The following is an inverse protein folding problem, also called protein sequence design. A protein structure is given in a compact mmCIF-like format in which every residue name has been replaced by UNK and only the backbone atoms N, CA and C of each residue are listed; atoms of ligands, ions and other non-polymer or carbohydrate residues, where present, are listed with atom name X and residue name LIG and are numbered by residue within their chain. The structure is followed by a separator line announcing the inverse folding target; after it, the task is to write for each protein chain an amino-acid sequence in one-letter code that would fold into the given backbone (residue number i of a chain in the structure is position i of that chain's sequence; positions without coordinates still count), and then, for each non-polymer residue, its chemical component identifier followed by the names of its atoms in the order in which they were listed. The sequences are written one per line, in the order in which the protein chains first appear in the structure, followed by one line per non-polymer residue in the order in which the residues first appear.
data_IF_651461944359
#
_entry.id   IF_651461944359
#
_cell.length_a   1.000
_cell.length_b   1.000
_cell.length_c   1.000
_cell.angle_alpha   90.00
_cell.angle_beta   90.00
_cell.angle_gamma   90.00
#
_symmetry.space_group_name_H-M   'P 1'
#
loop_
_entity.id
_entity.type
_entity.pdbx_description
1 polymer ?
#
# COMPACT_ATOMS: atom_id res chain seq x y z
N UNK A 1 -30.70 -23.55 6.62
CA UNK A 1 -29.13 -22.79 7.31
C UNK A 1 -28.28 -24.22 6.67
N UNK A 2 -27.61 -23.84 5.41
CA UNK A 2 -26.90 -24.75 4.32
C UNK A 2 -25.09 -24.53 4.77
N UNK A 3 -24.90 -25.22 5.77
CA UNK A 3 -23.47 -24.77 6.04
C UNK A 3 -22.28 -25.16 4.75
N UNK A 4 -21.56 -24.16 4.81
CA UNK A 4 -20.92 -23.97 3.63
C UNK A 4 -19.67 -25.24 3.53
N UNK A 5 -19.19 -26.36 2.71
CA UNK A 5 -17.90 -26.76 2.63
C UNK A 5 -17.18 -27.09 1.52
N UNK A 6 -15.93 -26.82 1.79
CA UNK A 6 -14.61 -25.82 0.67
C UNK A 6 -14.59 -27.25 -0.09
N UNK A 7 -14.64 -28.64 0.74
CA UNK A 7 -14.16 -29.55 -0.74
C UNK A 7 -15.50 -29.95 -1.50
N UNK A 8 -16.70 -29.31 -1.59
CA UNK A 8 -17.75 -29.49 -2.50
C UNK A 8 -17.75 -28.44 -3.70
N UNK A 9 -16.82 -27.41 -3.16
CA UNK A 9 -16.80 -26.28 -3.95
C UNK A 9 -15.48 -26.64 -4.88
N UNK A 10 -14.51 -27.37 -4.93
CA UNK A 10 -13.47 -27.83 -5.89
C UNK A 10 -14.28 -29.04 -6.67
N UNK A 11 -14.76 -29.13 -6.26
CA UNK A 11 -15.73 -30.91 -7.61
C UNK A 11 -16.66 -29.51 -8.08
N UNK A 12 -17.28 -28.86 -7.60
CA UNK A 12 -17.89 -28.06 -8.46
C UNK A 12 -17.31 -27.16 -9.58
N UNK A 13 -15.74 -26.96 -9.08
CA UNK A 13 -14.98 -26.48 -10.15
C UNK A 13 -14.48 -26.96 -11.12
N UNK A 14 -14.32 -28.23 -10.47
CA UNK A 14 -13.96 -29.44 -11.81
C UNK A 14 -15.10 -30.37 -12.76
N UNK A 15 -16.57 -30.18 -12.30
CA UNK A 15 -17.56 -30.48 -12.84
C UNK A 15 -18.63 -29.18 -13.64
N UNK A 16 -18.06 -28.54 -13.94
CA UNK A 16 -19.37 -28.13 -15.62
C UNK A 16 -20.06 -27.04 -15.29
N UNK A 17 -20.29 -26.26 -14.54
CA UNK A 17 -21.03 -24.95 -14.71
C UNK A 17 -20.57 -23.82 -14.02
N UNK A 18 -19.46 -22.46 -14.95
CA UNK A 18 -19.20 -21.46 -14.71
C UNK A 18 -19.88 -20.60 -15.22
N UNK A 19 -20.67 -19.57 -14.19
CA UNK A 19 -21.00 -18.06 -13.97
C UNK A 19 -19.37 -17.41 -14.05
N UNK A 20 -19.27 -16.67 -15.60
CA UNK A 20 -18.51 -15.72 -15.79
C UNK A 20 -18.99 -14.76 -14.69
N UNK A 21 -18.08 -14.34 -13.31
CA UNK A 21 -18.61 -13.06 -12.39
C UNK A 21 -18.50 -11.78 -12.96
N UNK A 22 -18.04 -11.58 -14.34
CA UNK A 22 -17.76 -10.10 -14.91
C UNK A 22 -19.18 -10.28 -15.87
N UNK A 23 -19.84 -11.37 -16.17
CA UNK A 23 -20.90 -11.31 -18.07
C UNK A 23 -21.56 -12.35 -17.82
N UNK A 24 -21.65 -13.15 -16.49
CA UNK A 24 -22.97 -13.65 -15.83
C UNK A 24 -23.63 -15.19 -17.24
N UNK A 25 -22.86 -15.35 -17.85
CA UNK A 25 -22.90 -16.44 -19.28
C UNK A 25 -22.77 -17.84 -18.36
N UNK A 26 -23.39 -18.91 -18.92
CA UNK A 26 -23.18 -20.07 -18.74
C UNK A 26 -22.42 -20.89 -20.43
N UNK A 27 -20.91 -20.79 -19.88
CA UNK A 27 -20.70 -21.68 -20.96
C UNK A 27 -19.54 -22.69 -20.63
N UNK A 28 -19.93 -23.92 -20.92
CA UNK A 28 -19.32 -25.22 -20.67
C UNK A 28 -17.74 -24.71 -21.66
N UNK A 29 -16.67 -25.42 -21.10
CA UNK A 29 -14.95 -25.38 -21.24
C UNK A 29 -14.78 -24.24 -22.51
N UNK A 30 -15.04 -23.19 -22.69
CA UNK A 30 -14.84 -22.10 -23.28
C UNK A 30 -14.34 -21.01 -22.77
N UNK A 31 -13.15 -20.43 -22.95
CA UNK A 31 -12.64 -19.50 -22.35
C UNK A 31 -13.59 -18.11 -23.05
N UNK A 32 -13.55 -17.97 -21.33
CA UNK A 32 -14.76 -16.19 -21.41
C UNK A 32 -14.15 -15.24 -22.43
N UNK A 33 -15.07 -14.60 -23.23
CA UNK A 33 -14.92 -13.57 -24.13
C UNK A 33 -14.11 -12.01 -22.95
N UNK A 34 -13.14 -11.43 -23.38
CA UNK A 34 -12.61 -10.07 -22.59
C UNK A 34 -13.74 -9.30 -22.80
N UNK A 35 -14.03 -8.34 -21.93
CA UNK A 35 -15.03 -6.82 -21.74
C UNK A 35 -14.77 -6.59 -23.46
N UNK A 36 -13.44 -6.26 -23.70
CA UNK A 36 -13.09 -5.93 -24.87
C UNK A 36 -13.62 -6.83 -26.13
N UNK A 37 -13.69 -7.90 -26.31
CA UNK A 37 -13.96 -8.95 -27.55
C UNK A 37 -15.73 -9.13 -27.60
N UNK A 38 -16.43 -8.68 -26.13
CA UNK A 38 -17.83 -8.35 -26.24
C UNK A 38 -18.26 -7.57 -26.86
N UNK A 39 -17.59 -6.30 -26.63
CA UNK A 39 -17.95 -4.57 -26.98
C UNK A 39 -17.65 -5.06 -28.96
N UNK A 40 -16.51 -5.17 -29.01
CA UNK A 40 -16.37 -5.99 -30.86
C UNK A 40 -17.57 -6.01 -31.21
N UNK A 41 -17.98 -7.59 -30.52
CA UNK A 41 -19.17 -8.22 -31.31
C UNK A 41 -20.44 -7.31 -31.24
N UNK A 42 -20.49 -6.68 -29.93
CA UNK A 42 -22.00 -5.38 -30.03
C UNK A 42 -21.75 -4.90 -31.44
N UNK A 43 -20.94 -3.94 -31.63
CA UNK A 43 -20.54 -3.05 -32.52
C UNK A 43 -20.42 -3.96 -33.79
N UNK A 44 -19.90 -4.78 -33.99
CA UNK A 44 -20.29 -5.85 -35.52
C UNK A 44 -21.55 -6.26 -35.56
N UNK A 45 -22.23 -6.35 -35.07
CA UNK A 45 -23.79 -6.62 -34.72
C UNK A 45 -24.87 -4.93 -35.06
N UNK A 46 -24.20 -4.11 -35.22
CA UNK A 46 -24.87 -3.14 -35.49
C UNK A 46 -25.99 -2.44 -34.40
N UNK A 47 -25.33 -3.01 -33.15
CA UNK A 47 -26.42 -2.87 -31.71
C UNK A 47 -25.95 -1.59 -31.23
N UNK A 48 -23.93 -1.18 -31.56
CA UNK A 48 -23.95 -0.10 -30.24
C UNK A 48 -23.10 1.02 -31.59
N UNK A 49 -23.50 1.94 -31.22
CA UNK A 49 -22.22 3.71 -31.97
C UNK A 49 -21.15 3.01 -31.81
N UNK A 50 -19.91 4.15 -32.16
CA UNK A 50 -18.40 3.94 -32.10
C UNK A 50 -18.81 4.78 -30.85
N UNK A 51 -19.37 5.79 -30.23
CA UNK A 51 -19.25 6.88 -29.38
C UNK A 51 -19.89 5.73 -27.80
N UNK A 52 -20.67 5.20 -28.06
CA UNK A 52 -20.80 4.32 -27.20
C UNK A 52 -19.48 3.14 -26.91
N UNK A 53 -19.34 2.45 -27.73
CA UNK A 53 -18.28 1.76 -27.47
C UNK A 53 -17.06 2.39 -26.91
N UNK A 54 -16.86 3.48 -27.40
CA UNK A 54 -15.10 4.38 -26.69
C UNK A 54 -15.84 4.63 -25.44
N UNK A 55 -17.01 4.75 -24.65
CA UNK A 55 -17.68 5.10 -23.60
C UNK A 55 -17.15 3.84 -22.60
N UNK A 56 -17.62 2.99 -23.18
CA UNK A 56 -17.87 1.21 -22.73
C UNK A 56 -16.08 1.32 -22.26
N UNK A 57 -15.54 1.21 -23.13
CA UNK A 57 -13.77 1.08 -23.22
C UNK A 57 -13.07 1.83 -22.19
N UNK A 58 -13.82 3.00 -22.07
CA UNK A 58 -12.90 4.08 -20.63
C UNK A 58 -13.55 3.19 -19.05
N UNK A 59 -14.65 2.97 -19.16
CA UNK A 59 -15.84 2.32 -18.25
C UNK A 59 -14.70 1.04 -17.51
N UNK A 60 -14.60 0.17 -18.81
CA UNK A 60 -13.86 -1.02 -18.33
C UNK A 60 -12.49 -0.98 -17.99
N UNK A 61 -11.50 -0.25 -18.45
CA UNK A 61 -10.16 0.51 -18.35
C UNK A 61 -10.49 1.29 -16.49
N UNK A 62 -11.24 2.28 -16.28
CA UNK A 62 -11.48 2.22 -14.86
C UNK A 62 -11.62 1.07 -13.96
N UNK A 63 -12.81 0.12 -14.45
CA UNK A 63 -13.01 -0.89 -12.99
C UNK A 63 -11.71 -1.73 -13.00
N UNK A 64 -10.89 -1.70 -14.18
CA UNK A 64 -9.70 -2.59 -14.28
C UNK A 64 -8.36 -2.05 -13.21
N UNK A 65 -8.27 -0.47 -13.01
CA UNK A 65 -7.80 -0.01 -12.43
C UNK A 65 -7.21 -0.52 -11.42
N UNK A 66 -8.08 -1.18 -10.48
CA UNK A 66 -7.83 -1.72 -9.17
C UNK A 66 -8.24 -2.80 -9.13
N UNK A 67 -8.23 -3.57 -10.10
CA UNK A 67 -8.50 -5.08 -9.77
C UNK A 67 -7.64 -5.89 -11.33
N UNK A 68 -7.25 -6.90 -10.86
CA UNK A 68 -6.29 -8.14 -11.22
C UNK A 68 -6.96 -9.63 -11.01
N UNK A 69 -6.29 -10.41 -11.83
CA UNK A 69 -6.61 -12.33 -12.00
C UNK A 69 -5.49 -12.61 -11.05
N UNK A 70 -5.72 -13.39 -10.03
CA UNK A 70 -5.00 -14.28 -9.55
C UNK A 70 -4.43 -14.89 -10.94
N UNK A 71 -2.77 -15.39 -10.74
CA UNK A 71 -2.02 -15.62 -12.05
C UNK A 71 -2.16 -17.17 -11.97
N UNK A 72 -2.55 -17.90 -11.04
CA UNK A 72 -2.62 -19.50 -10.61
C UNK A 72 -4.40 -19.49 -10.93
N UNK A 73 -5.37 -19.41 -9.85
CA UNK A 73 -6.74 -19.69 -9.77
C UNK A 73 -7.95 -18.75 -10.41
N UNK A 74 -6.91 -17.43 -11.37
CA UNK A 74 -7.96 -16.82 -12.25
C UNK A 74 -9.20 -16.19 -11.25
N UNK A 75 -9.09 -16.19 -10.36
CA UNK A 75 -10.10 -14.99 -9.35
C UNK A 75 -9.91 -13.87 -9.70
N UNK A 76 -10.81 -12.62 -9.69
CA UNK A 76 -10.74 -11.08 -9.68
C UNK A 76 -10.36 -10.69 -8.30
N UNK A 77 -9.25 -9.74 -8.14
CA UNK A 77 -8.30 -9.48 -6.92
C UNK A 77 -8.28 -7.96 -7.13
N UNK A 78 -9.18 -7.48 -6.07
CA UNK A 78 -9.10 -6.00 -5.75
C UNK A 78 -8.30 -5.33 -4.86
N UNK A 79 -7.46 -3.93 -5.53
CA UNK A 79 -6.65 -3.55 -4.60
C UNK A 79 -6.94 -2.18 -3.76
N UNK A 80 -7.55 -2.14 -2.23
CA UNK A 80 -7.39 -0.99 -1.78
C UNK A 80 -6.54 -0.11 -1.83
N UNK A 81 -5.64 -1.02 -0.62
CA UNK A 81 -4.87 -0.06 -0.73
C UNK A 81 -2.97 -0.61 -0.31
N UNK A 82 -1.98 -0.37 0.29
CA UNK A 82 -0.38 -0.91 0.43
C UNK A 82 0.18 -0.91 -0.55
N UNK A 83 0.83 -2.66 -1.06
CA UNK A 83 2.00 -2.60 -1.94
C UNK A 83 1.49 -3.45 -2.93
N UNK A 84 2.69 -3.40 -4.38
CA UNK A 84 1.87 -4.23 -5.19
C UNK A 84 2.12 -6.05 -5.15
N UNK A 85 2.82 -6.27 -4.30
CA UNK A 85 3.22 -7.72 -3.30
C UNK A 85 2.07 -8.26 -2.84
N UNK A 86 1.11 -8.53 -3.61
CA UNK A 86 -0.52 -9.02 -3.50
C UNK A 86 -0.12 -10.49 -2.79
N UNK A 87 -1.05 -11.05 -2.08
CA UNK A 87 -1.66 -12.57 -1.60
C UNK A 87 -3.16 -12.79 -2.48
N UNK A 88 -3.24 -14.10 -3.24
CA UNK A 88 -4.28 -14.10 -2.89
C UNK A 88 -5.28 -15.21 -2.02
N UNK A 89 -6.54 -14.55 -1.52
CA UNK A 89 -6.87 -15.01 -0.65
C UNK A 89 -7.66 -16.42 -1.05
N UNK A 90 -7.63 -17.24 -1.86
CA UNK A 90 -8.42 -18.12 -3.03
C UNK A 90 -7.02 -19.28 -2.37
N UNK A 91 -6.07 -19.13 -3.09
CA UNK A 91 -4.78 -20.28 -3.60
C UNK A 91 -3.93 -19.91 -2.80
N UNK A 92 -3.71 -18.61 -2.19
CA UNK A 92 -2.46 -18.31 -1.15
C UNK A 92 -1.11 -18.03 -2.28
N UNK A 93 -1.45 -17.55 -3.72
CA UNK A 93 -0.28 -17.66 -4.09
C UNK A 93 0.15 -15.92 -4.41
N UNK A 94 1.60 -15.72 -3.87
CA UNK A 94 1.58 -14.51 -3.82
C UNK A 94 1.62 -13.79 -5.60
N UNK A 95 1.37 -12.73 -5.78
CA UNK A 95 1.63 -12.07 -6.92
C UNK A 95 1.85 -10.40 -7.03
N UNK A 96 2.34 -10.04 -8.16
CA UNK A 96 2.99 -8.40 -8.49
C UNK A 96 1.52 -7.97 -8.91
N UNK A 97 0.39 -6.82 -8.25
CA UNK A 97 -0.73 -6.66 -8.66
C UNK A 97 -0.38 -5.28 -9.78
N UNK A 98 0.59 -5.26 -10.02
CA UNK A 98 1.44 -4.00 -11.30
C UNK A 98 1.68 -4.72 -12.68
N UNK A 99 2.42 -6.07 -12.53
CA UNK A 99 2.26 -7.17 -13.76
C UNK A 99 1.80 -8.23 -13.94
N UNK A 100 0.84 -8.50 -12.93
CA UNK A 100 -0.04 -9.99 -12.73
C UNK A 100 0.58 -10.81 -12.71
N UNK A 101 2.04 -11.11 -12.46
CA UNK A 101 3.01 -12.19 -12.37
C UNK A 101 2.77 -12.68 -10.69
N UNK A 102 3.17 -14.24 -11.22
CA UNK A 102 3.26 -15.22 -10.12
C UNK A 102 4.43 -14.35 -9.67
N UNK A 103 4.41 -14.31 -7.78
CA UNK A 103 6.49 -14.35 -7.52
C UNK A 103 6.17 -15.04 -6.07
N UNK A 104 7.62 -15.31 -5.87
CA UNK A 104 8.15 -16.08 -4.75
C UNK A 104 8.09 -14.73 -3.59
N UNK A 105 8.73 -13.67 -3.89
CA UNK A 105 8.73 -12.96 -2.51
C UNK A 105 9.48 -11.73 -3.30
N UNK A 106 10.27 -10.65 -2.57
CA UNK A 106 10.34 -9.85 -2.88
C UNK A 106 11.34 -9.07 -3.83
N UNK A 107 12.30 -9.97 -4.35
CA UNK A 107 13.03 -10.02 -5.52
C UNK A 107 12.40 -9.41 -7.02
N UNK A 108 11.42 -10.07 -7.23
CA UNK A 108 10.59 -9.86 -8.66
C UNK A 108 10.67 -7.87 -8.26
N UNK A 109 10.59 -7.02 -7.76
CA UNK A 109 10.42 -5.32 -7.06
C UNK A 109 11.91 -4.48 -7.20
N UNK A 110 13.06 -5.53 -7.35
CA UNK A 110 14.32 -5.30 -8.29
C UNK A 110 14.43 -4.34 -9.27
N UNK A 111 13.42 -5.22 -10.46
CA UNK A 111 12.88 -4.55 -11.66
C UNK A 111 11.72 -4.22 -12.02
N UNK A 112 10.93 -4.05 -10.61
CA UNK A 112 9.15 -3.84 -10.67
C UNK A 112 8.96 -2.75 -9.52
N UNK A 113 8.08 -2.15 -9.61
CA UNK A 113 7.80 -1.24 -8.62
C UNK A 113 7.27 -1.47 -7.89
N UNK A 114 7.80 -1.81 -6.16
CA UNK A 114 6.91 -2.08 -5.04
C UNK A 114 5.72 -1.13 -4.54
N UNK A 115 5.83 0.26 -4.79
CA UNK A 115 5.05 1.19 -3.84
C UNK A 115 4.27 1.74 -5.16
N UNK A 116 3.41 2.24 -5.50
CA UNK A 116 3.19 3.39 -6.60
C UNK A 116 2.92 4.83 -5.75
N UNK A 117 2.95 5.58 -6.85
CA UNK A 117 2.97 7.57 -5.58
C UNK A 117 1.69 7.20 -4.90
N UNK A 118 0.78 6.73 -6.29
CA UNK A 118 -1.11 7.39 -5.08
C UNK A 118 -0.52 6.25 -3.67
N UNK A 119 -0.43 5.37 -3.60
CA UNK A 119 -0.40 4.61 -2.68
C UNK A 119 0.65 4.83 -1.43
N UNK A 120 1.66 5.91 -1.41
CA UNK A 120 2.36 6.47 -0.77
C UNK A 120 2.29 8.15 -0.87
N UNK A 121 1.61 8.28 -1.54
CA UNK A 121 1.29 10.43 -1.58
C UNK A 121 0.88 10.56 -0.15
N UNK A 122 -0.49 10.03 0.45
CA UNK A 122 -1.09 10.44 1.36
C UNK A 122 -0.13 10.45 2.81
N UNK A 123 0.50 9.06 2.80
CA UNK A 123 1.33 9.11 3.76
C UNK A 123 2.55 9.69 3.91
N UNK A 124 3.03 10.16 2.88
CA UNK A 124 4.11 11.24 2.66
C UNK A 124 3.74 12.26 3.13
N UNK A 125 2.35 13.07 2.61
CA UNK A 125 2.03 14.20 2.76
C UNK A 125 1.81 14.22 4.01
N UNK A 126 1.41 13.23 5.17
CA UNK A 126 1.11 13.32 6.28
C UNK A 126 2.14 13.39 7.05
N UNK A 127 3.38 12.70 6.65
CA UNK A 127 4.72 12.96 7.43
C UNK A 127 5.63 14.18 7.24
N UNK A 128 5.15 14.84 6.13
CA UNK A 128 5.20 16.19 5.72
C UNK A 128 4.83 17.14 6.74
N UNK A 129 4.04 17.05 6.93
CA UNK A 129 3.00 17.73 8.05
C UNK A 129 3.25 17.78 9.33
N UNK A 130 3.62 16.46 9.89
CA UNK A 130 4.05 16.34 11.07
C UNK A 130 6.09 16.97 11.28
N UNK A 131 6.32 16.77 10.39
CA UNK A 131 8.15 17.31 10.21
C UNK A 131 7.78 18.81 10.70
N UNK A 132 7.32 19.08 9.44
CA UNK A 132 6.98 21.03 9.37
C UNK A 132 6.69 21.36 10.50
N UNK A 133 5.34 20.44 11.69
CA UNK A 133 5.10 20.81 13.30
C UNK A 133 6.23 20.69 14.22
N UNK A 134 6.82 20.21 14.10
CA UNK A 134 8.35 19.45 14.63
C UNK A 134 9.28 20.58 14.41
N UNK A 135 9.02 20.58 13.02
CA UNK A 135 10.56 21.82 13.06
C UNK A 135 10.12 23.36 13.65
N UNK A 136 9.15 23.52 13.34
CA UNK A 136 8.57 24.82 13.76
C UNK A 136 8.93 24.99 15.08
N UNK A 137 8.36 24.04 16.02
CA UNK A 137 8.37 23.82 17.40
C UNK A 137 9.56 23.87 17.94
N UNK A 138 10.62 23.83 16.88
CA UNK A 138 11.72 23.30 17.32
C UNK A 138 13.02 24.51 17.20
N UNK A 139 12.17 25.39 16.20
CA UNK A 139 12.72 26.87 15.72
C UNK A 139 12.07 28.11 16.90
N UNK A 140 10.86 27.80 17.86
CA UNK A 140 10.59 28.12 18.37
C UNK A 140 11.40 28.35 20.14
N UNK A 141 12.07 27.58 19.75
CA UNK A 141 13.36 27.10 20.87
C UNK A 141 14.85 27.38 20.47
N UNK A 142 15.52 28.63 20.54
CA UNK A 142 16.67 28.69 20.21
C UNK A 142 17.59 27.87 20.84
N UNK A 143 18.83 28.20 20.55
CA UNK A 143 20.10 27.42 21.47
C UNK A 143 20.05 28.60 22.97
N UNK A 144 20.49 27.73 23.69
CA UNK A 144 20.37 28.16 25.16
C UNK A 144 19.05 28.14 25.98
N UNK A 145 17.68 27.84 25.08
CA UNK A 145 16.55 28.10 25.69
C UNK A 145 16.12 26.56 26.97
N UNK A 146 15.59 26.66 27.74
CA UNK A 146 15.09 26.40 28.82
C UNK A 146 13.82 25.90 28.46
N UNK A 147 14.43 24.21 28.58
CA UNK A 147 13.01 23.20 27.99
C UNK A 147 13.17 21.72 29.00
N UNK A 148 11.73 20.91 29.23
CA UNK A 148 11.46 20.28 29.63
C UNK A 148 12.71 18.84 29.35
N UNK A 149 12.78 17.94 29.82
CA UNK A 149 13.20 16.72 29.22
C UNK A 149 11.86 15.70 29.24
N UNK A 150 11.58 15.44 27.66
CA UNK A 150 10.56 14.66 27.46
C UNK A 150 10.61 13.47 28.70
N UNK A 151 11.72 12.45 28.97
CA UNK A 151 12.15 11.14 29.59
C UNK A 151 12.11 11.77 30.85
N UNK A 152 12.53 12.71 31.98
CA UNK A 152 12.16 12.95 32.98
C UNK A 152 11.78 14.09 33.70
N UNK A 153 11.07 14.79 32.52
CA UNK A 153 10.45 16.36 33.05
C UNK A 153 11.53 17.62 33.76
N UNK A 154 12.45 16.75 34.34
CA UNK A 154 13.29 17.98 34.71
C UNK A 154 13.96 18.64 34.05
N UNK A 155 14.19 20.59 34.22
CA UNK A 155 14.64 21.75 33.50
C UNK A 155 15.63 21.27 32.51
N UNK A 156 16.45 21.49 31.22
CA UNK A 156 18.10 21.52 30.93
C UNK A 156 17.51 22.57 29.90
N UNK A 157 18.95 22.84 29.57
CA UNK A 157 19.37 23.65 28.42
C UNK A 157 19.20 23.22 27.24
N UNK A 158 18.86 23.83 25.77
CA UNK A 158 18.91 23.12 24.06
C UNK A 158 20.43 23.54 23.94
N UNK A 159 21.41 23.02 24.15
CA UNK A 159 22.90 22.74 24.01
C UNK A 159 23.01 22.88 22.55
N UNK A 160 21.99 22.04 22.08
CA UNK A 160 22.48 21.46 20.41
C UNK A 160 21.26 21.32 19.49
N UNK A 161 21.20 21.92 18.34
CA UNK A 161 20.12 21.98 17.26
C UNK A 161 19.62 20.32 16.96
N UNK A 162 20.26 19.25 17.14
CA UNK A 162 19.77 18.10 16.60
C UNK A 162 19.19 17.61 18.21
N UNK A 163 20.14 17.79 19.22
CA UNK A 163 19.43 16.93 20.21
C UNK A 163 19.81 17.82 21.77
N UNK A 164 19.17 17.50 22.55
CA UNK A 164 18.94 18.14 24.10
C UNK A 164 19.90 17.24 24.70
N UNK A 165 20.55 17.41 25.60
CA UNK A 165 21.17 16.44 26.60
C UNK A 165 20.26 17.19 27.60
N UNK A 166 20.01 15.72 28.39
CA UNK A 166 19.42 15.90 29.81
C UNK A 166 20.66 15.39 30.73
N UNK A 167 20.97 16.52 32.04
CA UNK A 167 21.71 15.87 32.99
C UNK A 167 20.86 15.58 33.70
N UNK A 168 20.07 15.44 34.41
CA UNK A 168 19.01 14.51 35.60
C UNK A 168 19.29 13.26 35.29
N UNK A 169 18.40 12.75 33.87
CA UNK A 169 18.74 11.30 33.53
C UNK A 169 19.35 10.95 32.41
N UNK A 170 20.77 11.77 32.15
CA UNK A 170 21.83 11.01 31.57
C UNK A 170 21.57 10.92 29.45
N UNK A 171 20.26 11.27 29.17
CA UNK A 171 20.07 11.15 27.76
C UNK A 171 20.36 12.27 26.68
N UNK A 172 20.36 11.61 25.86
CA UNK A 172 20.19 13.01 24.61
C UNK A 172 19.16 12.37 24.43
N UNK A 173 18.24 13.67 24.10
CA UNK A 173 16.67 13.52 23.27
C UNK A 173 16.87 14.09 21.90
N UNK A 174 16.74 13.74 21.50
CA UNK A 174 16.08 14.42 19.50
C UNK A 174 15.49 15.12 19.65
N UNK A 175 16.14 16.17 19.25
CA UNK A 175 14.93 17.55 18.83
C UNK A 175 13.34 17.68 17.93
N UNK A 176 13.68 16.40 17.02
CA UNK A 176 12.91 16.36 15.37
C UNK A 176 11.94 15.52 16.52
N UNK A 177 12.03 14.40 16.85
CA UNK A 177 11.16 13.16 17.20
C UNK A 177 10.82 13.02 18.74
N UNK A 178 11.50 13.87 19.80
CA UNK A 178 11.76 13.77 21.30
C UNK A 178 11.77 12.32 21.71
N UNK A 179 12.50 11.43 20.59
CA UNK A 179 13.01 9.69 21.37
C UNK A 179 14.11 10.05 22.47
N UNK A 180 14.38 9.43 22.74
CA UNK A 180 15.78 9.02 23.24
C UNK A 180 17.14 8.41 22.69
N UNK A 181 17.94 9.00 22.84
CA UNK A 181 19.00 8.20 22.36
C UNK A 181 20.14 7.91 23.15
N UNK A 182 20.38 7.11 23.44
CA UNK A 182 21.58 6.95 24.52
C UNK A 182 22.70 6.34 23.76
N UNK A 183 22.49 5.25 22.78
CA UNK A 183 24.15 5.54 21.90
C UNK A 183 24.73 6.50 21.62
N UNK A 184 25.87 6.72 21.74
CA UNK A 184 26.88 7.85 21.15
C UNK A 184 26.78 7.27 19.62
N UNK A 185 26.79 6.03 19.36
CA UNK A 185 26.80 5.47 16.92
C UNK A 185 25.49 6.34 17.02
N UNK A 186 24.75 6.05 17.62
CA UNK A 186 23.37 5.81 17.22
C UNK A 186 23.20 7.64 17.03
N UNK A 187 23.37 8.50 17.92
CA UNK A 187 23.09 9.81 17.73
C UNK A 187 23.76 10.26 16.38
N UNK A 188 24.88 10.06 15.82
CA UNK A 188 25.54 10.22 14.79
C UNK A 188 24.37 10.64 13.25
N UNK A 189 23.50 9.52 13.61
CA UNK A 189 22.85 8.92 12.00
C UNK A 189 20.75 8.82 12.17
N UNK A 190 20.46 9.31 13.53
CA UNK A 190 19.72 9.35 13.97
C UNK A 190 18.72 10.64 13.55
N UNK A 191 19.37 11.13 13.53
CA UNK A 191 18.53 13.13 13.42
C UNK A 191 18.37 13.45 12.05
N UNK A 192 16.77 12.62 11.77
CA UNK A 192 15.96 12.90 10.13
C UNK A 192 16.36 11.89 9.51
N UNK A 193 16.85 10.54 10.51
CA UNK A 193 17.00 9.00 9.59
C UNK A 193 15.04 8.73 9.64
N UNK A 194 15.16 7.50 8.61
CA UNK A 194 13.69 6.65 8.78
C UNK A 194 13.20 6.40 10.04
N UNK A 195 14.24 5.73 11.05
CA UNK A 195 14.07 5.41 12.35
C UNK A 195 13.39 7.14 13.54
N UNK A 196 14.33 7.85 13.02
CA UNK A 196 13.61 9.35 13.87
C UNK A 196 12.42 9.56 13.26
N UNK A 197 12.07 9.54 11.88
CA UNK A 197 10.93 10.54 11.48
C UNK A 197 9.53 9.01 11.83
N UNK A 198 9.77 7.08 12.00
CA UNK A 198 8.87 6.57 12.22
C UNK A 198 8.38 7.00 13.45
N UNK A 199 6.91 7.12 13.87
CA UNK A 199 6.37 7.32 15.02
C UNK A 199 6.44 5.85 15.96
N UNK A 200 6.78 5.28 17.16
CA UNK A 200 6.89 3.98 18.04
C UNK A 200 5.37 3.82 17.72
N UNK A 201 5.38 2.49 16.95
CA UNK A 201 4.23 1.76 17.20
C UNK A 201 3.49 1.49 18.00
#
# INVERSE_FOLDING_TARGET
MLTYSSKKRYQAFLDDVHTCMICLNQTKGKQCLTPEQKLQRRKASGRMTEKEVAQELLNIKELYKDVRLCPNCRIAIAKSEGCNKMVCGNCGQFFCFRCGKAIAGYDHFRNCRLFEARDTAEWEREMDQLQFGNQMRNMLKPLGAVVRCPRCREKTFKDDEKFVFCWACRASICTLCKQTVEDKRLKRGHWGSPDCVRLAE
#
